data_IF_591207991623
#
_entry.id   IF_591207991623
#
_cell.length_a   1.000
_cell.length_b   1.000
_cell.length_c   1.000
_cell.angle_alpha   90.00
_cell.angle_beta   90.00
_cell.angle_gamma   90.00
#
_symmetry.space_group_name_H-M   'P 1'
#
loop_
_entity.id
_entity.type
_entity.pdbx_description
1 polymer ?
#
# COMPACT_ATOMS: atom_id res chain seq x y z
N UNK A 1 -14.32 17.99 8.97
CA UNK A 1 -13.16 17.93 8.81
C UNK A 1 -13.39 16.51 8.03
N UNK A 2 -12.37 16.17 6.78
CA UNK A 2 -12.03 14.90 6.28
C UNK A 2 -11.33 14.07 6.65
N UNK A 3 -11.73 12.65 7.84
CA UNK A 3 -10.66 11.91 7.92
C UNK A 3 -10.04 11.30 7.36
N UNK A 4 -8.69 10.68 7.55
CA UNK A 4 -7.45 10.38 6.64
C UNK A 4 -8.00 9.25 6.04
N UNK A 5 -8.72 8.28 6.88
CA UNK A 5 -9.36 7.05 6.12
C UNK A 5 -10.28 7.20 4.75
N UNK A 6 -10.99 8.42 5.07
CA UNK A 6 -11.63 9.23 3.45
C UNK A 6 -10.75 9.84 2.78
N UNK A 7 -9.67 10.38 2.91
CA UNK A 7 -8.48 10.68 1.66
C UNK A 7 -8.12 9.45 1.11
N UNK A 8 -7.48 8.44 1.79
CA UNK A 8 -6.92 7.66 1.46
C UNK A 8 -8.14 6.34 0.29
N UNK A 9 -9.04 6.45 0.93
CA UNK A 9 -10.30 6.02 0.21
C UNK A 9 -10.61 6.50 -1.13
N UNK A 10 -10.95 7.95 -1.07
CA UNK A 10 -10.76 9.06 -2.26
C UNK A 10 -9.37 8.62 -3.13
N UNK A 11 -8.71 8.22 -2.70
CA UNK A 11 -6.95 7.71 -3.67
C UNK A 11 -7.49 7.15 -4.18
N UNK A 12 -7.88 5.92 -3.18
CA UNK A 12 -8.17 4.55 -3.83
C UNK A 12 -9.35 4.09 -4.83
N UNK A 13 -10.20 4.73 -4.89
CA UNK A 13 -11.56 5.39 -5.34
C UNK A 13 -10.83 6.11 -6.50
N UNK A 14 -10.13 6.86 -6.73
CA UNK A 14 -9.82 7.64 -8.12
C UNK A 14 -8.72 6.72 -9.13
N UNK A 15 -8.09 5.91 -8.17
CA UNK A 15 -7.28 5.00 -8.99
C UNK A 15 -8.18 3.53 -9.75
N UNK A 16 -9.49 3.61 -9.72
CA UNK A 16 -9.98 2.57 -9.98
C UNK A 16 -9.75 0.85 -9.34
N UNK A 17 -9.75 1.41 -8.42
CA UNK A 17 -9.72 0.19 -7.20
C UNK A 17 -10.86 0.45 -6.12
N UNK A 18 -12.03 -0.40 -6.34
CA UNK A 18 -12.90 -0.86 -5.53
C UNK A 18 -11.99 -1.23 -4.34
N UNK A 19 -11.13 -0.89 -3.68
CA UNK A 19 -10.74 -1.03 -2.74
C UNK A 19 -11.46 -1.99 -1.83
N UNK A 20 -11.15 -3.14 -1.36
CA UNK A 20 -12.03 -3.78 0.05
C UNK A 20 -11.62 -3.12 1.00
N UNK A 21 -12.71 -2.49 1.76
CA UNK A 21 -12.57 -1.74 2.92
C UNK A 21 -10.95 -1.96 3.73
N UNK A 22 -10.30 -3.71 3.79
CA UNK A 22 -9.15 -4.10 4.64
C UNK A 22 -8.41 -3.69 3.22
N UNK A 23 -8.17 -3.80 2.45
CA UNK A 23 -6.99 -3.34 1.58
C UNK A 23 -6.40 -1.66 1.86
N UNK A 24 -7.32 -0.50 2.12
CA UNK A 24 -6.99 0.56 2.85
C UNK A 24 -6.92 0.70 4.19
N UNK A 25 -7.56 0.03 4.83
CA UNK A 25 -7.03 -0.41 6.52
C UNK A 25 -5.64 -0.57 6.17
N UNK A 26 -5.14 -2.19 5.23
CA UNK A 26 -3.55 -2.10 5.55
C UNK A 26 -2.80 -1.43 5.04
N UNK A 27 -3.23 -0.48 3.99
CA UNK A 27 -1.97 0.43 3.58
C UNK A 27 -2.24 1.57 4.85
N UNK A 28 -3.21 2.30 5.15
CA UNK A 28 -2.84 2.62 6.78
C UNK A 28 -2.16 2.36 7.54
N UNK A 29 -3.00 1.05 8.17
CA UNK A 29 -1.25 0.85 9.25
C UNK A 29 -0.07 0.35 8.84
N UNK A 30 -0.15 0.26 7.40
CA UNK A 30 1.52 -0.08 6.79
C UNK A 30 2.26 1.50 6.91
N UNK A 31 1.85 2.45 6.79
CA UNK A 31 1.95 3.62 6.58
C UNK A 31 2.51 4.02 8.27
N UNK A 32 1.37 3.95 9.11
CA UNK A 32 1.73 4.50 10.63
C UNK A 32 3.12 3.79 11.32
N UNK A 33 3.27 2.24 10.76
CA UNK A 33 4.12 1.19 11.03
C UNK A 33 5.72 1.88 10.64
N UNK A 34 6.01 2.40 9.24
CA UNK A 34 6.38 2.69 8.89
C UNK A 34 6.68 4.19 9.55
N UNK A 35 6.32 5.31 9.83
CA UNK A 35 6.50 6.74 10.28
C UNK A 35 7.13 6.17 11.69
N UNK A 36 6.32 5.01 12.69
CA UNK A 36 6.99 4.51 13.85
C UNK A 36 8.12 4.20 13.85
N UNK A 37 8.85 3.74 12.33
CA UNK A 37 10.15 3.26 11.99
C UNK A 37 9.97 1.81 12.95
N UNK A 38 8.86 0.65 12.97
CA UNK A 38 8.98 -0.24 13.89
C UNK A 38 9.42 -1.49 12.89
N UNK A 39 9.38 -1.46 11.32
CA UNK A 39 9.66 -2.36 10.56
C UNK A 39 10.47 -2.09 10.04
N UNK A 40 11.77 -3.00 9.77
CA UNK A 40 13.24 -3.11 9.11
C UNK A 40 12.37 -2.95 7.38
N UNK A 41 13.35 -2.81 6.32
CA UNK A 41 13.08 -2.96 5.01
C UNK A 41 11.98 -3.81 4.52
N UNK A 42 13.22 -5.05 4.99
CA UNK A 42 12.22 -6.90 4.27
C UNK A 42 10.74 -6.42 4.45
N UNK A 43 10.98 -6.21 6.15
CA UNK A 43 9.24 -6.56 6.86
C UNK A 43 8.50 -5.59 5.71
N UNK A 44 8.68 -4.57 5.40
CA UNK A 44 7.68 -3.65 4.71
C UNK A 44 7.30 -4.32 3.26
N UNK A 45 8.16 -4.43 2.73
CA UNK A 45 8.47 -4.93 1.35
C UNK A 45 7.65 -6.40 1.18
N UNK A 46 7.60 -7.66 2.64
CA UNK A 46 6.79 -8.41 2.19
C UNK A 46 5.40 -8.31 2.65
N UNK A 47 5.13 -7.12 3.49
CA UNK A 47 3.73 -6.96 3.59
C UNK A 47 3.05 -5.60 2.42
N UNK A 48 3.51 -5.09 1.50
CA UNK A 48 3.58 -4.87 0.61
C UNK A 48 3.48 -5.85 -0.72
N UNK A 49 3.66 -6.89 -0.76
CA UNK A 49 3.94 -8.24 -1.58
C UNK A 49 2.77 -8.80 -1.05
N UNK A 50 2.65 -9.05 -0.09
CA UNK A 50 0.81 -9.40 0.45
C UNK A 50 0.22 -8.92 0.00
N UNK A 51 -0.15 -6.97 -0.10
CA UNK A 51 -1.36 -5.95 -0.41
C UNK A 51 -0.96 -6.27 -1.77
N UNK A 52 -0.54 -6.44 -2.62
CA UNK A 52 -0.38 -6.44 -4.00
C UNK A 52 -1.62 -7.66 -4.10
N UNK A 53 -1.19 -8.57 -3.86
CA UNK A 53 -1.83 -9.98 -4.19
C UNK A 53 -3.01 -10.37 -3.76
N UNK A 54 -3.53 -9.58 -2.54
CA UNK A 54 -4.66 -9.21 -2.26
C UNK A 54 -5.98 -8.72 -2.91
N UNK A 55 -5.34 -7.49 -3.90
CA UNK A 55 -5.79 -6.58 -4.02
C UNK A 55 -5.96 -6.81 -5.71
N UNK A 56 -4.73 -7.69 -6.22
CA UNK A 56 -4.72 -8.15 -7.47
C UNK A 56 -5.90 -9.50 -7.75
N UNK A 57 -6.03 -10.25 -7.02
CA UNK A 57 -7.48 -11.09 -6.57
C UNK A 57 -8.55 -10.44 -7.14
N UNK A 58 -8.84 -9.10 -6.91
CA UNK A 58 -10.36 -8.20 -6.99
C UNK A 58 -10.00 -7.82 -8.38
N UNK A 59 -9.21 -8.22 -9.43
CA UNK A 59 -8.61 -7.79 -10.74
C UNK A 59 -10.13 -8.06 -11.38
N UNK A 60 -10.52 -6.39 -12.30
CA UNK A 60 -11.70 -6.66 -13.42
C UNK A 60 -10.93 -7.89 -14.51
N UNK A 61 -12.00 -8.32 -15.09
CA UNK A 61 -11.63 -9.96 -15.65
C UNK A 61 -11.08 -9.35 -17.60
N UNK A 62 -11.98 -7.97 -17.46
CA UNK A 62 -11.06 -7.11 -18.82
C UNK A 62 -9.78 -6.81 -18.86
N UNK A 63 -8.79 -6.75 -18.03
CA UNK A 63 -7.36 -6.85 -17.73
C UNK A 63 -6.31 -8.34 -17.94
N UNK A 64 -5.40 -8.31 -18.16
CA UNK A 64 -4.12 -9.08 -17.28
C UNK A 64 -3.99 -9.01 -16.14
N UNK A 65 -4.03 -10.14 -15.37
CA UNK A 65 -3.22 -10.05 -14.18
C UNK A 65 -1.98 -9.27 -14.00
N UNK A 66 -1.10 -9.66 -14.97
CA UNK A 66 0.42 -9.03 -14.75
C UNK A 66 0.00 -7.37 -14.99
N UNK A 67 -0.68 -7.21 -16.11
CA UNK A 67 -1.15 -5.37 -16.33
C UNK A 67 -1.57 -4.82 -14.90
N UNK A 68 -2.35 -5.38 -14.14
CA UNK A 68 -3.22 -5.05 -12.80
C UNK A 68 -2.37 -4.81 -11.44
N UNK A 69 -1.16 -5.95 -11.67
CA UNK A 69 0.15 -6.05 -10.61
C UNK A 69 0.76 -5.16 -10.82
N UNK A 70 1.12 -4.88 -12.19
CA UNK A 70 2.22 -3.68 -12.21
C UNK A 70 1.56 -2.47 -11.98
N UNK A 71 0.40 -2.32 -12.49
CA UNK A 71 -0.19 -0.40 -11.98
C UNK A 71 -0.36 -0.91 -10.29
N UNK A 72 -0.98 -1.88 -9.66
CA UNK A 72 -0.77 -1.78 -8.14
C UNK A 72 0.46 -1.45 -7.48
N UNK A 73 1.51 -2.27 -8.06
CA UNK A 73 2.83 -2.12 -7.46
C UNK A 73 3.46 -0.62 -7.99
N UNK A 74 3.58 0.14 -8.93
CA UNK A 74 3.47 1.30 -9.34
C UNK A 74 3.08 2.45 -8.69
N UNK A 75 1.37 1.89 -7.80
CA UNK A 75 0.28 3.13 -7.38
C UNK A 75 0.91 3.21 -6.06
N UNK A 76 1.33 2.11 -5.05
CA UNK A 76 1.68 1.44 -4.16
C UNK A 76 3.33 2.69 -4.20
N UNK A 77 4.51 2.25 -4.82
CA UNK A 77 5.54 2.74 -4.51
C UNK A 77 5.24 4.65 -4.78
N UNK A 78 4.24 5.13 -4.89
CA UNK A 78 3.57 6.50 -5.03
C UNK A 78 2.95 6.86 -4.06
N UNK A 79 2.42 6.09 -2.87
CA UNK A 79 1.72 5.78 -1.65
C UNK A 79 2.45 5.83 -0.44
N UNK A 80 3.29 5.11 -0.81
CA UNK A 80 4.29 4.61 0.54
C UNK A 80 5.92 4.49 -0.63
N UNK A 81 6.17 5.38 -0.48
CA UNK A 81 7.97 5.77 -0.86
C UNK A 81 8.53 5.48 -0.09
N UNK A 82 9.46 3.96 -0.23
CA UNK A 82 10.08 3.23 0.42
C UNK A 82 11.41 4.34 0.69
N UNK A 83 11.57 4.67 1.46
CA UNK A 83 12.78 5.68 1.97
C UNK A 83 14.25 4.47 2.12
N UNK A 84 15.37 4.50 1.43
CA UNK A 84 16.35 3.73 1.71
C UNK A 84 17.39 4.01 2.77
N UNK A 85 17.12 5.66 2.98
CA UNK A 85 17.86 5.73 3.88
C UNK A 85 16.98 5.60 5.24
N UNK A 86 15.57 5.24 5.44
CA UNK A 86 15.72 4.98 6.40
C UNK A 86 15.51 3.73 7.51
N UNK A 87 17.31 3.14 6.61
CA UNK A 87 18.19 2.11 7.89
C UNK A 87 18.85 2.22 9.10
N UNK A 88 18.59 3.56 9.64
CA UNK A 88 18.99 4.21 10.41
C UNK A 88 18.20 3.25 11.68
N UNK A 89 18.52 2.60 12.57
CA UNK A 89 17.77 2.07 13.80
C UNK A 89 17.67 3.31 14.73
N UNK A 90 16.64 3.66 15.13
CA UNK A 90 16.45 4.54 16.43
C UNK A 90 17.22 3.74 17.36
N UNK A 91 17.79 4.41 17.98
CA UNK A 91 18.63 3.95 19.45
C UNK A 91 17.39 3.61 20.30
N UNK A 92 16.80 2.82 20.88
CA UNK A 92 15.99 2.61 21.82
C UNK A 92 17.27 2.35 23.23
#
# INVERSE_FOLDING_TARGET
>A
MQSDSDRVRADLDAIGMRASGSAVGLLQLLKELLDARVLGHDAVERIREAIIADVAGARPRSQTQADFEKRVRERMDNLLPLDPEAEAPVAH
#
